data_IF_675613872153
#
_entry.id   IF_675613872153
#
_cell.length_a   1.000
_cell.length_b   1.000
_cell.length_c   1.000
_cell.angle_alpha   90.00
_cell.angle_beta   90.00
_cell.angle_gamma   90.00
#
_symmetry.space_group_name_H-M   'P 1'
#
loop_
_entity.id
_entity.type
_entity.pdbx_description
1 polymer ?
#
# COMPACT_ATOMS: atom_id res chain seq x y z
N UNK A 1 -27.61 -18.84 26.70
CA UNK A 1 -27.11 -18.94 25.47
C UNK A 1 -25.73 -18.51 25.42
N UNK A 2 -24.89 -19.19 25.53
CA UNK A 2 -23.57 -18.12 24.65
C UNK A 2 -23.49 -17.26 23.30
N UNK A 3 -23.57 -16.49 23.07
CA UNK A 3 -23.35 -15.98 22.08
C UNK A 3 -22.64 -16.64 20.93
N UNK A 4 -22.40 -16.49 19.79
CA UNK A 4 -21.66 -17.34 18.96
C UNK A 4 -20.35 -15.98 18.47
N UNK A 5 -19.11 -15.93 19.00
CA UNK A 5 -18.24 -15.06 18.82
C UNK A 5 -17.46 -15.27 16.91
N UNK A 6 -17.82 -13.99 16.54
CA UNK A 6 -18.20 -13.88 14.83
C UNK A 6 -16.61 -13.12 14.84
N UNK A 7 -15.82 -13.24 13.95
CA UNK A 7 -14.23 -12.90 13.81
C UNK A 7 -14.14 -12.27 12.29
N UNK A 8 -13.74 -11.23 11.62
CA UNK A 8 -13.74 -11.02 10.53
C UNK A 8 -12.25 -10.14 10.38
N UNK A 9 -11.41 -10.26 9.44
CA UNK A 9 -10.83 -9.81 8.54
C UNK A 9 -10.61 -8.57 7.43
N UNK A 10 -10.48 -7.54 8.09
CA UNK A 10 -10.11 -6.42 7.09
C UNK A 10 -8.46 -5.82 6.48
N UNK A 11 -9.05 -5.93 4.76
CA UNK A 11 -7.65 -5.59 4.39
C UNK A 11 -7.81 -4.63 3.27
N UNK A 12 -7.01 -3.70 3.02
CA UNK A 12 -7.65 -2.70 2.27
C UNK A 12 -6.24 -3.24 1.05
N UNK A 13 -6.95 -3.26 -0.02
CA UNK A 13 -6.56 -3.55 -1.65
C UNK A 13 -5.38 -2.81 -1.80
N UNK A 14 -3.90 -3.14 -1.81
CA UNK A 14 -2.82 -1.98 -2.28
C UNK A 14 -2.57 -0.55 -1.50
N UNK A 15 -2.69 -0.18 -0.10
CA UNK A 15 -3.36 0.56 0.85
C UNK A 15 -2.39 1.90 0.52
N UNK A 16 -1.04 1.79 -0.05
CA UNK A 16 -0.12 2.75 0.00
C UNK A 16 -0.60 3.86 -1.79
N UNK A 17 -0.53 2.56 -2.28
CA UNK A 17 -1.03 2.60 -4.15
C UNK A 17 -2.63 3.42 -4.17
N UNK A 18 -3.63 3.07 -3.24
CA UNK A 18 -4.60 3.58 -3.33
C UNK A 18 -4.62 4.88 -2.61
N UNK A 19 -3.82 5.09 -1.59
CA UNK A 19 -3.72 6.21 -1.02
C UNK A 19 -3.21 7.66 -2.14
N UNK A 20 -1.97 6.95 -2.74
CA UNK A 20 -1.77 8.24 -3.82
C UNK A 20 -2.50 8.27 -4.69
N UNK A 21 -3.41 7.45 -5.37
CA UNK A 21 -4.85 7.44 -6.38
C UNK A 21 -5.33 8.52 -6.18
N UNK A 22 -6.15 8.32 -4.79
CA UNK A 22 -7.08 9.10 -4.23
C UNK A 22 -6.71 11.08 -4.42
N UNK A 23 -5.55 11.19 -4.62
CA UNK A 23 -5.24 12.35 -4.54
C UNK A 23 -4.47 13.01 -6.08
N UNK A 24 -4.12 11.47 -6.47
CA UNK A 24 -3.95 11.61 -8.04
C UNK A 24 -4.28 10.65 -9.09
N UNK A 25 -5.84 11.65 -9.29
CA UNK A 25 -6.34 10.34 -10.38
C UNK A 25 -6.17 9.91 -12.01
N UNK A 26 -5.08 10.38 -12.17
CA UNK A 26 -4.13 10.19 -13.09
C UNK A 26 -3.73 8.64 -13.32
N UNK A 27 -3.51 8.13 -12.01
CA UNK A 27 -2.23 7.08 -11.60
C UNK A 27 -3.52 5.85 -11.66
N UNK A 28 -5.01 6.21 -11.58
CA UNK A 28 -6.06 4.63 -12.21
C UNK A 28 -5.46 3.96 -12.80
N UNK A 29 -5.62 2.88 -13.08
CA UNK A 29 -5.24 2.39 -14.69
C UNK A 29 -3.84 1.60 -14.70
N UNK A 30 -2.82 2.87 -14.12
CA UNK A 30 -1.42 2.65 -14.47
C UNK A 30 -0.29 1.61 -13.76
N UNK A 31 0.46 0.84 -13.73
CA UNK A 31 1.67 0.95 -13.16
C UNK A 31 2.28 1.17 -12.08
N UNK A 32 1.63 1.41 -10.80
CA UNK A 32 2.35 2.80 -9.97
C UNK A 32 3.09 1.61 -8.44
N UNK A 33 4.04 1.73 -8.12
CA UNK A 33 5.05 1.23 -7.18
C UNK A 33 4.71 2.67 -5.96
N UNK A 34 4.82 2.26 -4.50
CA UNK A 34 5.47 3.12 -3.76
C UNK A 34 6.82 2.82 -2.81
N UNK A 35 7.59 3.47 -2.96
CA UNK A 35 8.77 3.08 -2.48
C UNK A 35 9.22 3.25 -1.40
N UNK A 36 10.06 2.87 -0.27
CA UNK A 36 10.35 3.19 1.37
C UNK A 36 10.70 4.19 1.15
N UNK A 37 11.34 4.48 2.22
CA UNK A 37 12.60 5.61 2.75
C UNK A 37 13.26 6.22 1.91
N UNK A 38 13.70 7.14 1.45
CA UNK A 38 15.21 7.53 0.62
C UNK A 38 15.07 6.54 -1.26
N UNK A 39 13.82 5.99 -1.21
CA UNK A 39 13.33 5.18 -2.47
C UNK A 39 14.03 3.81 -2.46
N UNK A 40 14.57 3.18 -1.68
CA UNK A 40 15.31 1.82 -1.89
C UNK A 40 14.55 0.97 -2.08
N UNK A 41 13.30 0.32 -1.95
CA UNK A 41 12.64 -0.73 -2.71
C UNK A 41 11.71 -0.66 -2.60
N UNK A 42 10.26 -1.29 -3.46
CA UNK A 42 8.65 -1.18 -3.50
C UNK A 42 8.10 -1.98 -2.22
N UNK A 43 7.33 -1.02 -1.52
CA UNK A 43 6.65 -1.32 -0.30
C UNK A 43 5.37 -1.47 -0.40
N UNK A 44 4.77 -0.91 -1.53
CA UNK A 44 3.49 -1.05 -2.20
C UNK A 44 3.48 -1.32 -3.66
N UNK A 45 2.40 -1.74 -3.89
CA UNK A 45 2.10 -1.88 -5.78
C UNK A 45 1.21 -2.25 -6.23
N UNK A 46 0.30 -1.75 -7.39
CA UNK A 46 -1.04 -1.60 -8.04
C UNK A 46 -0.97 -3.05 -8.64
N UNK A 47 -1.81 -3.10 -8.94
CA UNK A 47 -2.56 -4.66 -9.70
C UNK A 47 -1.75 -5.07 -10.86
N UNK A 48 -1.86 -3.61 -11.50
CA UNK A 48 -1.00 -3.74 -12.83
C UNK A 48 1.03 -4.11 -12.79
N UNK A 49 1.43 -3.90 -12.10
CA UNK A 49 2.81 -3.76 -11.45
C UNK A 49 2.61 -5.35 -11.10
N UNK A 50 1.50 -6.08 -9.92
CA UNK A 50 1.69 -7.58 -9.65
C UNK A 50 1.74 -8.43 -10.79
N UNK A 51 1.15 -7.90 -12.62
CA UNK A 51 0.29 -8.18 -13.55
C UNK A 51 2.33 -8.66 -14.20
N UNK A 52 3.28 -7.70 -13.76
CA UNK A 52 4.46 -7.24 -14.49
C UNK A 52 5.73 -8.18 -13.70
N UNK A 53 4.98 -8.88 -12.54
CA UNK A 53 6.07 -10.12 -11.52
C UNK A 53 6.84 -9.17 -11.08
N UNK A 54 6.93 -8.06 -10.23
CA UNK A 54 8.01 -6.96 -9.51
C UNK A 54 7.33 -7.39 -8.48
N UNK A 55 8.32 -7.78 -7.24
CA UNK A 55 7.43 -8.14 -5.56
C UNK A 55 7.83 -6.73 -4.44
N UNK A 56 7.26 -7.35 -3.53
CA UNK A 56 7.49 -6.12 -2.72
C UNK A 56 8.72 -6.49 -1.89
N UNK A 57 9.35 -5.35 -1.62
CA UNK A 57 10.86 -5.88 -1.08
C UNK A 57 12.13 -5.36 -2.29
N UNK A 58 11.38 -5.65 -3.72
CA UNK A 58 12.01 -5.40 -5.13
C UNK A 58 13.01 -4.09 -4.58
N UNK A 59 14.26 -3.89 -4.87
CA UNK A 59 14.99 -2.73 -4.98
C UNK A 59 14.61 -1.68 -5.77
N UNK A 60 14.51 -0.55 -5.78
CA UNK A 60 13.82 0.13 -6.85
C UNK A 60 14.97 0.59 -7.98
N UNK A 61 16.66 0.16 -7.81
CA UNK A 61 17.69 0.45 -8.75
C UNK A 61 17.69 -0.75 -9.67
N UNK A 62 16.98 -1.81 -9.66
CA UNK A 62 16.99 -3.19 -10.20
C UNK A 62 15.80 -2.89 -11.32
N UNK A 63 15.01 -1.79 -11.06
CA UNK A 63 14.02 -1.98 -11.76
C UNK A 63 14.00 -0.19 -12.86
N UNK A 64 14.80 0.65 -12.03
CA UNK A 64 14.57 1.56 -12.82
C UNK A 64 15.61 1.70 -14.14
N UNK A 65 16.31 1.37 -14.17
CA UNK A 65 17.02 0.67 -15.68
C UNK A 65 16.39 0.13 -16.48
N UNK A 66 15.03 -0.72 -15.85
CA UNK A 66 14.40 -1.36 -17.30
C UNK A 66 13.08 -1.04 -17.75
N UNK A 67 12.65 0.50 -16.51
CA UNK A 67 11.55 1.21 -16.58
C UNK A 67 12.60 2.39 -17.64
N UNK A 68 13.34 3.21 -17.08
CA UNK A 68 14.32 3.46 -18.74
C UNK A 68 14.12 3.50 -19.68
N UNK A 69 14.66 2.01 -20.12
CA UNK A 69 15.32 1.87 -20.71
C UNK A 69 13.79 1.04 -21.94
N UNK A 70 12.31 1.15 -21.48
CA UNK A 70 11.67 0.66 -21.96
C UNK A 70 11.48 -0.83 -21.81
N UNK A 71 12.05 -1.38 -21.52
CA UNK A 71 12.31 -3.01 -21.96
C UNK A 71 11.09 -4.04 -20.86
N UNK A 72 10.66 -2.81 -19.81
CA UNK A 72 9.13 -2.80 -19.38
C UNK A 72 8.36 -1.45 -19.27
N UNK A 73 6.92 -2.05 -19.29
CA UNK A 73 6.16 -1.23 -19.67
C UNK A 73 6.17 0.66 -18.25
N UNK A 74 5.89 1.07 -18.48
CA UNK A 74 6.49 2.75 -18.01
C UNK A 74 5.34 2.16 -16.61
N UNK A 75 6.22 2.03 -15.27
CA UNK A 75 6.13 1.61 -13.88
C UNK A 75 6.16 3.57 -13.54
N UNK A 76 5.30 4.10 -12.82
CA UNK A 76 5.13 5.26 -12.15
C UNK A 76 5.82 4.83 -10.24
N UNK A 77 7.11 5.48 -10.46
CA UNK A 77 7.28 5.10 -8.60
C UNK A 77 6.70 6.61 -7.76
N UNK A 78 6.41 6.44 -6.92
CA UNK A 78 6.41 7.50 -5.48
C UNK A 78 6.88 7.15 -4.56
N UNK A 79 7.18 8.15 -3.95
CA UNK A 79 8.05 8.47 -2.81
C UNK A 79 6.87 8.38 -1.56
N UNK A 80 7.33 7.32 -0.56
CA UNK A 80 6.20 7.41 0.36
C UNK A 80 6.35 8.48 1.09
N UNK A 81 5.04 8.92 1.15
CA UNK A 81 4.42 9.84 2.08
C UNK A 81 3.45 9.09 3.10
N UNK A 82 4.35 8.94 4.57
CA UNK A 82 3.64 8.38 5.53
C UNK A 82 2.68 8.33 6.34
N UNK A 83 2.74 10.23 6.46
CA UNK A 83 1.47 11.06 7.02
C UNK A 83 0.21 11.21 6.41
N UNK A 84 0.18 11.25 5.12
CA UNK A 84 -0.58 10.99 4.41
C UNK A 84 -1.50 9.61 4.59
N UNK A 85 -0.40 8.76 4.66
CA UNK A 85 -0.87 7.25 4.56
C UNK A 85 -1.77 6.68 6.19
N UNK A 86 -1.05 7.49 7.35
CA UNK A 86 -0.87 7.70 8.44
C UNK A 86 -2.63 8.11 8.82
N UNK A 87 -3.16 9.38 8.00
CA UNK A 87 -4.36 9.93 8.20
C UNK A 87 -5.41 8.90 7.31
N UNK A 88 -4.77 8.87 6.14
CA UNK A 88 -6.14 7.59 6.04
C UNK A 88 -6.42 6.07 6.69
N UNK A 89 -5.20 5.83 6.85
CA UNK A 89 -5.10 4.79 8.02
C UNK A 89 -6.63 5.09 9.20
N UNK A 90 -6.05 6.43 10.24
CA UNK A 90 -6.74 6.38 10.85
C UNK A 90 -8.60 6.37 10.43
N UNK A 91 -8.74 7.24 9.49
CA UNK A 91 -10.12 7.57 9.01
C UNK A 91 -10.72 6.34 8.51
N UNK A 92 -10.09 5.29 7.93
CA UNK A 92 -10.44 3.93 7.43
C UNK A 92 -10.99 3.13 8.97
N UNK A 93 -10.07 3.27 10.29
CA UNK A 93 -10.03 2.84 10.99
C UNK A 93 -11.58 2.98 12.10
N UNK A 94 -11.15 4.54 12.25
CA UNK A 94 -12.51 5.16 12.42
C UNK A 94 -13.90 4.82 12.51
N UNK A 95 -14.43 4.68 10.46
CA UNK A 95 -15.42 3.99 9.83
C UNK A 95 -15.21 2.56 10.48
N UNK A 96 -15.04 1.59 10.15
CA UNK A 96 -14.87 0.43 10.51
C UNK A 96 -15.43 0.28 12.48
N UNK A 97 -15.02 1.29 13.32
CA UNK A 97 -14.92 1.17 14.55
C UNK A 97 -16.63 1.07 14.69
N UNK A 98 -17.33 2.17 13.79
CA UNK A 98 -18.87 2.02 14.10
C UNK A 98 -19.41 0.96 13.82
N UNK A 99 -19.13 -0.30 12.71
CA UNK A 99 -19.25 -1.65 12.83
C UNK A 99 -19.36 -2.97 13.43
N UNK A 100 -18.05 -2.73 14.41
CA UNK A 100 -17.77 -3.98 15.34
C UNK A 100 -18.52 -3.60 17.00
N UNK A 101 -18.59 -4.61 17.38
CA UNK A 101 -19.08 -4.10 19.03
C UNK A 101 -17.94 -4.43 20.11
N UNK A 102 -17.02 -5.03 19.48
CA UNK A 102 -15.95 -5.63 20.44
C UNK A 102 -14.42 -5.73 19.83
N UNK A 103 -13.70 -5.15 20.28
CA UNK A 103 -11.98 -5.18 20.00
C UNK A 103 -11.67 -5.44 18.30
N UNK A 104 -11.60 -4.02 17.56
CA UNK A 104 -10.57 -3.84 16.57
C UNK A 104 -9.71 -3.74 16.82
N UNK A 105 -8.46 -4.93 16.28
CA UNK A 105 -7.01 -4.91 16.27
C UNK A 105 -6.29 -4.53 15.29
N UNK A 106 -6.51 -3.64 15.17
CA UNK A 106 -6.12 -2.68 14.17
C UNK A 106 -4.63 -2.46 13.67
N UNK A 107 -3.93 -3.66 12.90
CA UNK A 107 -3.11 -3.74 12.35
C UNK A 107 -2.92 -2.47 10.84
N UNK A 108 -3.70 -1.63 10.60
CA UNK A 108 -3.53 -0.76 9.39
C UNK A 108 -2.13 0.01 8.76
N UNK A 109 -0.96 -0.37 10.09
CA UNK A 109 0.46 0.25 9.60
C UNK A 109 1.38 -0.41 9.83
N UNK A 110 1.23 -1.58 9.80
CA UNK A 110 2.71 -2.40 8.89
C UNK A 110 3.23 -1.68 8.19
N UNK A 111 4.21 -1.00 8.86
CA UNK A 111 5.75 -1.12 9.08
C UNK A 111 6.06 -0.03 10.79
N UNK A 112 6.10 -0.56 11.53
CA UNK A 112 7.87 -1.03 12.00
C UNK A 112 8.78 -1.00 10.84
N UNK A 113 9.45 0.88 10.83
CA UNK A 113 10.41 1.13 10.05
C UNK A 113 11.01 1.28 11.65
N UNK A 114 11.35 -0.12 12.31
CA UNK A 114 12.50 -0.27 12.93
C UNK A 114 13.51 -0.59 12.27
N UNK A 115 14.83 0.74 12.34
CA UNK A 115 15.93 0.66 12.36
C UNK A 115 16.53 -0.51 11.64
N UNK A 116 17.11 0.03 9.91
CA UNK A 116 18.29 -0.75 9.94
C UNK A 116 19.18 0.57 8.80
#
# INVERSE_FOLDING_TARGET
MRSEQRRGLVDVNSFYVSCERLFDPKLHGRPVVVLSNNDGCVVARSDEVKKLGIENGTPWFKIEPLNRSGRLPEVVARTSNYELYGELSTRVMELLSGYSAEQLDALMVSQHVTEL
#
